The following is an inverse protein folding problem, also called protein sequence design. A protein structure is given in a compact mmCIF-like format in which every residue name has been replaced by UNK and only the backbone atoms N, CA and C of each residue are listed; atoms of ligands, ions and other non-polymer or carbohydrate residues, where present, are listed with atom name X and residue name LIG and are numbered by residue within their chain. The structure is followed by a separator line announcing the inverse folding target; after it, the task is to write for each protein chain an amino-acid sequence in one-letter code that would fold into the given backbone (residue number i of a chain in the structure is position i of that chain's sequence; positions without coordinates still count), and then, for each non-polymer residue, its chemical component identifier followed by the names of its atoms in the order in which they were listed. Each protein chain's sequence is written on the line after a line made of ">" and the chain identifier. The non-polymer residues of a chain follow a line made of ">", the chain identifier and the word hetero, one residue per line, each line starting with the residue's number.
data_IF_404975465398
#
_entry.id   IF_404975465398
#
_cell.length_a   1.000
_cell.length_b   1.000
_cell.length_c   1.000
_cell.angle_alpha   90.00
_cell.angle_beta   90.00
_cell.angle_gamma   90.00
#
_symmetry.space_group_name_H-M   'P 1'
#
loop_
_entity.id
_entity.type
_entity.pdbx_description
1 polymer ?
#
# COMPACT_ATOMS: atom_id res chain seq x y z
N UNK A 1 11.37 18.69 -10.27
CA UNK A 1 10.51 19.57 -9.84
C UNK A 1 9.45 19.24 -10.91
N UNK A 2 10.07 19.51 -12.75
CA UNK A 2 9.21 19.48 -13.59
C UNK A 2 8.72 18.44 -14.12
N UNK A 3 9.39 17.65 -13.52
CA UNK A 3 8.90 15.44 -13.56
C UNK A 3 7.68 15.57 -12.82
N UNK A 4 7.53 16.06 -11.43
CA UNK A 4 6.62 15.41 -10.68
C UNK A 4 5.20 16.30 -11.18
N UNK A 5 5.51 17.39 -11.23
CA UNK A 5 4.46 18.37 -12.18
C UNK A 5 4.06 17.78 -13.16
N UNK A 6 4.91 17.19 -14.37
CA UNK A 6 4.68 16.50 -15.13
C UNK A 6 3.50 15.25 -14.98
N UNK A 7 4.19 14.21 -14.25
CA UNK A 7 3.35 13.17 -13.64
C UNK A 7 2.28 13.43 -13.26
N UNK A 8 1.51 14.46 -12.47
CA UNK A 8 0.64 14.78 -11.84
C UNK A 8 -0.34 15.39 -12.70
N UNK A 9 -0.06 16.22 -14.14
CA UNK A 9 -0.80 16.37 -15.01
C UNK A 9 -1.04 14.83 -15.61
N UNK A 10 0.07 14.44 -16.47
CA UNK A 10 -0.51 13.08 -16.97
C UNK A 10 -0.93 11.95 -16.28
N UNK A 11 -1.49 11.48 -14.95
CA UNK A 11 -1.56 10.89 -14.29
C UNK A 11 -3.45 11.29 -14.03
N UNK A 12 -3.61 12.88 -13.48
CA UNK A 12 -5.02 13.31 -13.78
C UNK A 12 -5.92 13.59 -14.96
N UNK A 13 -4.63 13.61 -16.24
CA UNK A 13 -5.28 13.64 -17.53
C UNK A 13 -5.96 12.45 -17.68
N UNK A 14 -5.15 11.28 -17.35
CA UNK A 14 -4.83 9.77 -17.49
C UNK A 14 -6.44 9.46 -16.91
N UNK A 15 -6.48 9.71 -15.62
CA UNK A 15 -7.73 9.48 -14.58
C UNK A 15 -9.39 9.98 -15.07
N UNK A 16 -9.13 11.19 -16.26
CA UNK A 16 -10.17 11.66 -16.44
C UNK A 16 -11.07 11.18 -17.75
N UNK A 17 -10.33 10.10 -18.10
CA UNK A 17 -10.72 9.08 -19.22
C UNK A 17 -11.84 8.40 -18.63
N UNK A 18 -11.75 8.04 -17.01
CA UNK A 18 -12.48 6.91 -16.65
C UNK A 18 -13.83 7.74 -16.44
N UNK A 19 -14.18 8.88 -16.39
CA UNK A 19 -15.18 9.82 -16.69
C UNK A 19 -16.00 9.14 -18.19
N UNK A 20 -15.86 8.98 -18.94
CA UNK A 20 -16.47 8.85 -20.59
C UNK A 20 -16.67 7.33 -20.55
N UNK A 21 -15.79 6.62 -20.39
CA UNK A 21 -15.67 5.20 -20.24
C UNK A 21 -16.11 4.32 -19.78
N UNK A 22 -16.77 4.67 -18.10
CA UNK A 22 -17.15 3.83 -17.40
C UNK A 22 -18.76 3.76 -16.95
N UNK A 23 -19.66 2.15 -16.99
CA UNK A 23 -20.50 2.36 -17.31
C UNK A 23 -20.96 2.44 -15.10
N UNK A 24 -22.51 3.39 -14.93
CA UNK A 24 -22.74 2.91 -13.58
C UNK A 24 -23.82 2.11 -13.41
N UNK A 25 -23.61 0.78 -12.60
CA UNK A 25 -24.36 -0.19 -12.55
C UNK A 25 -25.27 0.24 -10.99
N UNK A 26 -26.21 -0.36 -10.72
CA UNK A 26 -26.18 -0.56 -8.98
C UNK A 26 -25.33 -1.29 -8.37
N UNK A 27 -24.20 -1.60 -8.65
CA UNK A 27 -23.35 -2.72 -7.51
C UNK A 27 -21.73 -1.57 -7.97
N UNK A 28 -22.08 -0.70 -9.02
CA UNK A 28 -20.42 0.04 -8.95
C UNK A 28 -20.46 0.59 -10.14
N UNK A 29 -19.39 1.78 -9.96
CA UNK A 29 -19.16 2.04 -11.48
C UNK A 29 -17.48 1.22 -11.72
N UNK A 30 -17.61 0.74 -12.72
CA UNK A 30 -16.84 0.25 -13.84
C UNK A 30 -16.73 -0.25 -15.20
N UNK A 31 -15.68 -0.52 -16.12
CA UNK A 31 -15.51 -0.46 -17.41
C UNK A 31 -16.44 -1.72 -17.82
N UNK A 32 -17.05 -1.40 -18.96
CA UNK A 32 -17.93 -2.31 -19.45
C UNK A 32 -16.50 -3.46 -20.26
N UNK A 33 -16.97 -4.45 -19.90
CA UNK A 33 -16.17 -5.72 -20.46
C UNK A 33 -16.38 -5.76 -21.42
N UNK A 34 -14.47 -6.15 -22.47
CA UNK A 34 -14.77 -5.97 -23.75
C UNK A 34 -14.68 -4.93 -24.30
N UNK A 35 -14.78 -4.08 -24.26
CA UNK A 35 -14.38 -2.60 -24.76
C UNK A 35 -12.96 -1.71 -24.24
N UNK A 36 -12.75 -0.78 -25.76
CA UNK A 36 -10.92 -0.59 -24.93
C UNK A 36 -10.94 -0.33 -23.47
N UNK A 37 -11.82 0.82 -23.19
CA UNK A 37 -11.47 1.08 -21.56
C UNK A 37 -11.45 -0.23 -20.65
N UNK A 38 -11.84 -1.19 -20.92
CA UNK A 38 -11.44 -2.71 -20.04
C UNK A 38 -10.09 -3.01 -20.49
N UNK A 39 -9.62 -2.56 -21.26
CA UNK A 39 -7.96 -2.87 -21.57
C UNK A 39 -7.30 -1.61 -20.75
N UNK A 40 -7.48 -0.49 -21.00
CA UNK A 40 -6.88 0.75 -20.05
C UNK A 40 -6.93 0.69 -18.92
N UNK A 41 -7.76 0.32 -18.43
CA UNK A 41 -8.65 -0.20 -16.92
C UNK A 41 -7.07 -1.26 -16.31
N UNK A 42 -7.29 -2.30 -17.39
CA UNK A 42 -6.39 -3.31 -17.12
C UNK A 42 -5.01 -3.25 -16.81
N UNK A 43 -4.39 -2.12 -18.39
CA UNK A 43 -3.53 -1.73 -18.24
C UNK A 43 -2.97 -0.78 -16.72
N UNK A 44 -3.92 -0.16 -16.28
CA UNK A 44 -3.78 0.87 -15.18
C UNK A 44 -3.53 0.18 -13.80
N UNK A 45 -4.19 -1.06 -14.03
CA UNK A 45 -4.00 -2.10 -12.60
C UNK A 45 -3.11 -2.40 -12.85
N UNK A 46 -2.28 -2.96 -13.82
CA UNK A 46 -0.96 -4.06 -13.50
C UNK A 46 0.05 -2.79 -13.64
N UNK A 47 -0.15 -1.87 -14.23
CA UNK A 47 1.30 -0.72 -14.01
C UNK A 47 1.40 -0.57 -12.48
N UNK A 48 -0.44 -0.12 -12.33
CA UNK A 48 -0.14 0.31 -10.23
C UNK A 48 0.31 -1.02 -9.69
N UNK A 49 0.17 -2.04 -10.31
CA UNK A 49 -0.04 -3.29 -8.90
C UNK A 49 1.86 -3.35 -9.03
N UNK A 50 2.80 -3.77 -10.33
CA UNK A 50 3.85 -4.33 -10.76
C UNK A 50 4.29 -2.58 -10.44
N UNK A 51 4.35 -1.78 -10.91
CA UNK A 51 5.44 -0.55 -10.84
C UNK A 51 5.57 -0.48 -8.71
N UNK A 52 4.48 -0.74 -8.25
CA UNK A 52 4.32 0.17 -6.74
C UNK A 52 4.96 -1.05 -6.29
N UNK A 53 5.00 -2.25 -6.64
CA UNK A 53 5.68 -3.66 -6.06
C UNK A 53 7.40 -3.66 -6.34
N UNK A 54 7.37 -3.26 -7.74
CA UNK A 54 8.63 -3.07 -8.32
C UNK A 54 9.54 -2.10 -7.33
N UNK A 55 9.13 -0.92 -7.40
CA UNK A 55 9.85 0.36 -6.30
C UNK A 55 10.04 -0.39 -4.87
N UNK A 56 8.95 -0.79 -4.45
CA UNK A 56 8.76 -1.54 -2.71
C UNK A 56 10.12 -2.38 -2.26
N UNK A 57 10.08 -3.01 -3.31
CA UNK A 57 11.01 -4.61 -3.47
C UNK A 57 12.29 -3.93 -3.71
N UNK A 58 12.82 -3.32 -4.21
CA UNK A 58 14.03 -2.37 -4.72
C UNK A 58 14.13 -1.12 -3.78
N UNK A 59 13.38 -0.54 -3.00
CA UNK A 59 13.78 0.05 -1.94
C UNK A 59 14.01 -0.82 -0.50
N UNK A 60 13.48 -2.15 -0.59
CA UNK A 60 12.99 -3.39 0.83
C UNK A 60 14.72 -3.75 0.78
N UNK A 61 15.02 -3.86 -0.41
CA UNK A 61 16.46 -4.59 -0.75
C UNK A 61 17.64 -3.92 -0.98
N UNK A 62 17.53 -2.54 -1.36
CA UNK A 62 18.56 -1.13 -0.69
C UNK A 62 18.64 -1.12 0.98
N UNK A 63 17.48 -1.09 1.35
CA UNK A 63 17.31 -0.73 2.80
C UNK A 63 18.24 -1.82 3.68
N UNK A 64 17.75 -3.38 2.62
CA UNK A 64 18.53 -4.64 3.87
C UNK A 64 20.13 -4.61 3.48
N UNK A 65 20.44 -3.72 2.15
CA UNK A 65 22.08 -3.62 1.68
C UNK A 65 22.79 -2.54 2.97
N UNK A 66 21.91 -1.87 2.71
CA UNK A 66 22.37 -0.33 3.52
C UNK A 66 22.40 -1.12 4.86
N UNK A 67 21.38 -1.71 5.95
CA UNK A 67 21.60 -2.09 6.49
C UNK A 67 23.05 -2.91 6.98
N UNK A 68 23.04 -4.20 6.05
CA UNK A 68 24.08 -5.18 6.08
C UNK A 68 25.33 -4.44 6.43
N UNK A 69 25.38 -3.45 5.01
CA UNK A 69 26.70 -3.09 5.22
C UNK A 69 27.27 -2.00 6.36
N UNK A 70 26.06 -1.15 6.44
CA UNK A 70 26.53 -0.42 8.42
C UNK A 70 26.91 -1.55 9.23
N UNK A 71 26.06 -2.34 9.14
CA UNK A 71 26.11 -3.90 10.76
C UNK A 71 27.60 -4.52 10.32
N UNK A 72 28.22 -4.50 9.31
CA UNK A 72 29.71 -4.75 8.37
C UNK A 72 30.85 -3.96 9.06
N UNK A 73 30.74 -2.53 8.81
CA UNK A 73 31.15 -1.91 9.02
C UNK A 73 31.69 -1.06 10.62
N UNK A 74 30.34 -1.43 11.43
CA UNK A 74 30.37 -1.32 12.85
C UNK A 74 31.12 -2.24 13.88
N UNK A 75 31.49 -3.39 12.97
CA UNK A 75 32.35 -4.43 13.82
C UNK A 75 33.59 -4.35 13.73
N UNK A 76 34.26 -3.71 12.66
CA UNK A 76 35.88 -2.98 12.51
C UNK A 76 35.82 -2.03 14.12
N UNK A 77 36.22 -2.96 14.72
CA UNK A 77 36.38 -1.06 15.69
C UNK A 77 38.07 -0.60 15.33
N UNK A 78 37.48 0.73 14.76
CA UNK A 78 38.37 1.63 14.54
C UNK A 78 39.19 2.38 16.10
N UNK A 79 40.30 0.86 16.13
CA UNK A 79 41.58 1.50 17.14
C UNK A 79 40.98 2.54 17.66
N UNK A 80 41.34 2.45 19.04
CA UNK A 80 41.32 4.04 20.28
C UNK A 80 40.55 5.31 19.72
N UNK A 81 38.97 5.18 20.02
CA UNK A 81 39.09 6.74 21.57
C UNK A 81 38.44 5.92 22.34
N UNK A 82 38.83 6.42 23.47
CA UNK A 82 37.77 5.93 24.85
C UNK A 82 37.08 7.42 24.62
N UNK A 83 35.42 6.67 24.33
CA UNK A 83 34.16 7.60 24.57
C UNK A 83 33.37 6.72 25.01
N UNK A 84 32.83 6.92 25.96
CA UNK A 84 31.62 6.46 27.26
C UNK A 84 30.33 6.59 26.11
N UNK A 85 30.52 5.75 24.80
CA UNK A 85 28.91 5.80 24.51
C UNK A 85 28.53 4.19 24.69
N UNK A 86 27.49 5.07 25.89
CA UNK A 86 26.90 3.04 26.41
C UNK A 86 26.47 1.82 25.51
N UNK A 87 27.13 1.17 25.72
CA UNK A 87 27.05 -0.07 24.99
C UNK A 87 25.35 -0.54 24.82
N UNK A 88 24.48 -0.08 25.91
CA UNK A 88 22.96 -0.34 25.59
C UNK A 88 22.35 0.75 24.87
N UNK A 89 22.45 2.20 24.37
CA UNK A 89 22.32 2.36 23.04
C UNK A 89 22.22 2.36 21.61
N UNK A 90 23.81 1.36 21.06
CA UNK A 90 23.86 0.74 20.25
C UNK A 90 22.89 -0.36 20.11
N UNK A 91 23.02 -0.99 21.04
CA UNK A 91 21.95 -2.50 20.98
C UNK A 91 20.42 -2.09 20.75
N UNK A 92 20.20 -1.09 21.00
CA UNK A 92 18.53 -0.46 21.11
C UNK A 92 18.11 -0.13 19.47
N UNK A 93 19.42 0.75 19.16
CA UNK A 93 19.03 1.02 17.92
C UNK A 93 19.14 -0.15 16.70
N UNK A 94 19.86 -1.03 16.58
CA UNK A 94 19.88 -1.94 15.97
C UNK A 94 18.74 -3.28 15.70
N UNK A 95 18.50 -3.01 16.82
CA UNK A 95 16.86 -3.63 17.38
C UNK A 95 15.58 -2.81 16.93
N UNK A 96 15.67 -1.36 16.64
CA UNK A 96 14.64 -0.77 15.71
C UNK A 96 14.90 -0.47 14.64
N UNK A 97 16.11 -0.84 14.00
CA UNK A 97 16.60 -1.12 12.20
C UNK A 97 15.87 -2.27 12.21
N UNK A 98 15.96 -3.12 12.24
CA UNK A 98 15.49 -4.29 12.09
C UNK A 98 13.99 -4.57 12.50
N UNK A 99 13.78 -3.46 12.76
CA UNK A 99 11.68 -3.92 13.22
C UNK A 99 11.23 -3.46 11.83
N UNK A 100 12.17 -1.98 11.84
CA UNK A 100 11.72 -1.21 10.67
C UNK A 100 11.34 -1.88 9.50
N UNK A 101 12.85 -2.76 9.27
CA UNK A 101 12.72 -3.82 7.82
C UNK A 101 11.64 -4.92 7.79
N UNK A 102 11.29 -5.46 8.81
CA UNK A 102 10.32 -6.08 9.09
C UNK A 102 9.04 -5.78 8.63
N UNK A 103 8.96 -4.69 9.27
CA UNK A 103 7.64 -3.89 8.82
C UNK A 103 7.52 -3.36 7.43
N UNK A 104 8.15 -2.70 6.78
CA UNK A 104 8.28 -2.75 5.57
C UNK A 104 8.33 -3.96 4.65
N UNK A 105 8.85 -5.04 4.76
CA UNK A 105 8.56 -6.37 4.02
C UNK A 105 7.31 -6.65 4.18
N UNK A 106 6.83 -6.87 5.51
CA UNK A 106 5.23 -7.56 6.03
C UNK A 106 4.29 -6.37 5.25
N UNK A 107 5.15 -5.10 4.59
CA UNK A 107 3.75 -3.98 4.06
C UNK A 107 3.66 -4.26 2.58
N UNK A 108 4.98 -5.09 2.18
CA UNK A 108 5.12 -5.31 0.73
C UNK A 108 4.28 -6.49 0.24
N UNK A 109 4.56 -7.43 1.22
CA UNK A 109 3.74 -8.66 1.32
C UNK A 109 2.51 -8.70 1.01
N UNK A 110 1.71 -8.09 2.38
CA UNK A 110 0.19 -6.92 2.42
C UNK A 110 -0.38 -6.78 1.24
N UNK A 111 0.34 -5.61 0.01
CA UNK A 111 0.38 -5.03 -0.69
C UNK A 111 0.17 -6.27 -2.00
N UNK A 112 1.17 -7.04 -2.44
CA UNK A 112 0.80 -7.64 -3.16
C UNK A 112 -0.10 -9.09 -3.07
N UNK A 113 -0.28 -9.18 -1.75
CA UNK A 113 -1.39 -10.24 -1.22
C UNK A 113 -2.94 -10.13 -1.54
N UNK A 114 -2.94 -8.50 -1.25
CA UNK A 114 -4.57 -7.29 -1.20
C UNK A 114 -4.63 -7.15 -2.62
N UNK A 115 -3.46 -6.61 -3.56
CA UNK A 115 -4.18 -5.62 -4.93
C UNK A 115 -3.87 -7.39 -5.52
N UNK A 116 -2.91 -8.10 -5.58
CA UNK A 116 -3.16 -9.07 -7.03
C UNK A 116 -4.59 -9.84 -6.83
N UNK A 117 -5.93 -9.86 -6.32
CA UNK A 117 -6.94 -10.10 -6.27
C UNK A 117 -7.40 -8.91 -7.38
N UNK A 118 -7.54 -7.62 -7.41
CA UNK A 118 -7.75 -6.60 -8.63
C UNK A 118 -6.63 -6.94 -9.94
N UNK A 119 -5.53 -7.28 -9.62
CA UNK A 119 -4.68 -7.23 -10.66
C UNK A 119 -5.06 -8.69 -11.55
N UNK A 120 -5.48 -9.04 -10.96
CA UNK A 120 -6.00 -10.58 -11.46
C UNK A 120 -7.85 -10.35 -12.17
N UNK A 121 -8.05 -9.64 -11.63
CA UNK A 121 -9.86 -9.54 -12.43
C UNK A 121 -9.51 -8.85 -13.47
N UNK A 122 -8.64 -7.37 -13.38
CA UNK A 122 -8.06 -6.62 -14.61
C UNK A 122 -7.53 -7.63 -15.84
N UNK A 123 -6.67 -8.44 -15.51
CA UNK A 123 -6.13 -9.65 -16.10
C UNK A 123 -7.57 -10.61 -17.64
N UNK A 124 -8.01 -10.85 -16.05
CA UNK A 124 -9.24 -11.78 -16.91
C UNK A 124 -9.72 -11.13 -17.67
N UNK A 125 -10.35 -10.05 -17.37
CA UNK A 125 -11.54 -8.95 -18.22
C UNK A 125 -10.49 -8.65 -19.65
N UNK A 126 -9.28 -8.09 -19.09
CA UNK A 126 -8.48 -8.13 -20.80
C UNK A 126 -8.75 -9.39 -21.75
N UNK A 127 -8.36 -10.28 -21.10
CA UNK A 127 -8.38 -11.96 -21.80
C UNK A 127 -9.46 -12.37 -22.25
N UNK A 128 -10.45 -11.76 -21.56
CA UNK A 128 -12.29 -12.44 -21.93
C UNK A 128 -12.58 -12.09 -22.80
N UNK A 129 -12.96 -13.02 -23.70
CA UNK A 129 -13.98 -12.23 -25.71
C UNK A 129 -15.04 -12.23 -24.79
N UNK A 130 -15.50 -10.89 -25.72
CA UNK A 130 -16.87 -10.69 -25.59
C UNK A 130 -17.78 -12.01 -25.96
N UNK A 131 -17.49 -12.89 -26.77
CA UNK A 131 -18.17 -13.82 -27.07
C UNK A 131 -18.48 -15.05 -25.55
N UNK A 132 -17.68 -15.12 -25.03
CA UNK A 132 -17.28 -16.05 -23.74
C UNK A 132 -18.06 -15.88 -22.54
N UNK A 133 -18.43 -14.33 -22.42
CA UNK A 133 -18.91 -13.49 -21.35
C UNK A 133 -20.44 -13.76 -21.30
N UNK A 134 -20.95 -14.43 -22.57
CA UNK A 134 -22.35 -14.64 -22.72
C UNK A 134 -22.74 -16.02 -21.71
N UNK A 135 -21.91 -16.62 -21.36
CA UNK A 135 -22.23 -17.99 -21.05
C UNK A 135 -22.26 -17.65 -19.40
N UNK A 136 -23.07 -18.46 -18.49
CA UNK A 136 -23.75 -18.21 -17.12
C UNK A 136 -22.86 -18.54 -16.01
N UNK A 137 -21.89 -19.42 -16.29
CA UNK A 137 -20.62 -19.39 -15.47
C UNK A 137 -19.21 -18.41 -15.41
N UNK A 138 -19.39 -17.92 -16.84
CA UNK A 138 -18.33 -17.03 -17.15
C UNK A 138 -18.86 -15.67 -16.64
N UNK A 139 -19.98 -15.23 -16.47
CA UNK A 139 -21.15 -14.27 -15.36
C UNK A 139 -20.59 -14.07 -14.19
N UNK A 140 -20.74 -15.08 -13.53
CA UNK A 140 -20.60 -15.32 -12.08
C UNK A 140 -18.96 -15.72 -11.34
N UNK A 141 -18.23 -15.49 -12.78
CA UNK A 141 -16.76 -16.13 -11.68
C UNK A 141 -16.14 -14.60 -12.23
N UNK A 142 -16.83 -13.69 -13.51
CA UNK A 142 -16.50 -12.33 -13.54
C UNK A 142 -17.08 -11.32 -12.31
N UNK A 143 -18.77 -11.51 -11.63
CA UNK A 143 -18.65 -11.16 -10.76
C UNK A 143 -18.09 -11.36 -9.53
N UNK A 144 -17.85 -12.44 -9.24
CA UNK A 144 -17.36 -12.99 -8.01
C UNK A 144 -15.54 -12.39 -8.16
N UNK A 145 -15.08 -12.41 -8.82
CA UNK A 145 -13.62 -11.68 -9.03
C UNK A 145 -13.43 -10.36 -9.11
N UNK A 146 -14.64 -9.70 -9.53
CA UNK A 146 -14.39 -8.70 -9.36
C UNK A 146 -14.58 -7.82 -7.93
N UNK A 147 -15.74 -8.63 -6.94
CA UNK A 147 -16.29 -8.28 -6.31
C UNK A 147 -15.32 -8.89 -4.35
N UNK A 148 -14.35 -9.96 -5.13
CA UNK A 148 -13.26 -10.20 -4.35
C UNK A 148 -12.12 -9.26 -4.38
N UNK A 149 -12.14 -8.59 -5.56
CA UNK A 149 -10.99 -7.74 -5.85
C UNK A 149 -11.08 -6.43 -5.22
N UNK A 150 -12.38 -5.76 -5.50
CA UNK A 150 -12.36 -4.67 -4.72
C UNK A 150 -12.69 -4.53 -3.25
N UNK A 151 -13.16 -5.84 -2.65
CA UNK A 151 -13.20 -6.08 -1.14
C UNK A 151 -11.34 -5.98 -0.71
N UNK A 152 -10.41 -6.81 -1.44
CA UNK A 152 -9.22 -6.60 -1.22
C UNK A 152 -8.78 -5.18 -0.96
N UNK A 153 -8.91 -4.60 -2.35
CA UNK A 153 -8.51 -3.57 -2.30
C UNK A 153 -9.14 -2.57 -1.30
N UNK A 154 -10.37 -2.47 -0.69
CA UNK A 154 -10.66 -1.68 0.50
C UNK A 154 -9.71 -2.04 1.51
N UNK A 155 -9.59 -3.89 2.08
CA UNK A 155 -8.92 -3.87 2.82
C UNK A 155 -7.56 -3.57 3.16
N UNK A 156 -6.94 -3.51 2.02
CA UNK A 156 -5.53 -2.49 1.77
C UNK A 156 -5.47 -1.31 2.90
N UNK A 157 -6.27 -0.76 2.09
CA UNK A 157 -6.89 0.77 2.72
C UNK A 157 -6.69 1.07 3.95
N UNK A 158 -7.22 -0.04 4.75
CA UNK A 158 -7.54 -0.15 6.55
C UNK A 158 -6.27 -0.35 6.75
N UNK A 159 -5.78 -1.77 5.90
CA UNK A 159 -4.54 -2.41 6.32
C UNK A 159 -2.96 -1.86 6.98
N UNK A 160 -3.09 -0.61 6.43
CA UNK A 160 -1.79 0.10 6.59
C UNK A 160 -1.51 0.54 8.36
N UNK A 161 -2.90 1.37 8.39
CA UNK A 161 -3.18 1.78 10.03
C UNK A 161 -3.12 0.35 11.14
N UNK A 162 -3.68 -0.78 10.49
CA UNK A 162 -3.56 -1.61 11.68
C UNK A 162 -2.00 -2.48 11.70
N UNK A 163 -1.57 -2.59 10.42
CA UNK A 163 0.27 -3.35 10.77
C UNK A 163 0.91 -2.30 10.92
N UNK A 164 1.07 -0.82 11.38
CA UNK A 164 1.67 0.11 11.88
C UNK A 164 1.32 0.32 13.15
N UNK A 165 0.16 0.20 13.77
CA UNK A 165 -0.48 -0.38 15.19
C UNK A 165 -0.37 -1.76 15.67
N UNK A 166 -0.21 -2.56 15.32
CA UNK A 166 0.53 -3.92 15.36
C UNK A 166 1.62 -3.89 16.08
N UNK A 167 2.44 -3.58 14.46
CA UNK A 167 4.03 -4.05 14.98
C UNK A 167 5.00 -2.96 15.62
N UNK A 168 4.77 -1.86 15.36
CA UNK A 168 5.27 -0.34 16.18
C UNK A 168 5.03 0.18 17.55
N UNK A 169 5.60 0.00 18.51
CA UNK A 169 5.50 0.05 19.36
C UNK A 169 5.19 1.77 20.11
N UNK A 170 6.00 2.52 19.03
CA UNK A 170 6.10 4.07 19.43
C UNK A 170 4.63 4.42 18.43
N UNK A 171 4.49 4.03 17.26
CA UNK A 171 3.40 4.33 16.74
C UNK A 171 2.34 4.03 17.55
N UNK A 172 1.50 2.90 18.19
CA UNK A 172 1.29 3.20 19.34
C UNK A 172 0.87 3.80 20.97
N UNK A 173 2.27 4.29 21.18
CA UNK A 173 2.52 5.34 21.60
C UNK A 173 1.77 6.74 21.57
N UNK A 174 2.17 6.81 20.19
CA UNK A 174 1.39 7.84 19.83
C UNK A 174 0.09 8.22 19.53
N UNK A 175 -0.70 7.22 18.67
CA UNK A 175 -2.01 7.10 18.57
C UNK A 175 -2.44 6.83 20.05
N UNK A 176 -2.11 6.25 21.04
CA UNK A 176 -2.91 6.61 22.37
C UNK A 176 -2.97 7.70 22.75
N UNK A 177 -1.88 8.58 22.49
CA UNK A 177 -1.58 10.27 23.27
C UNK A 177 -2.52 11.12 22.33
N UNK A 178 -2.90 10.97 21.01
CA UNK A 178 -3.64 11.22 20.16
C UNK A 178 -4.84 11.43 20.66
N UNK A 179 -5.48 10.26 20.34
CA UNK A 179 -6.98 9.54 21.03
C UNK A 179 -7.28 10.22 22.31
N UNK A 180 -6.53 10.14 23.32
CA UNK A 180 -6.25 10.37 25.00
C UNK A 180 -6.63 12.48 24.76
N UNK A 181 -5.91 12.93 23.74
CA UNK A 181 -5.97 14.48 24.28
C UNK A 181 -7.15 14.59 23.25
N UNK A 182 -7.75 13.93 22.05
CA UNK A 182 -9.12 14.48 21.51
C UNK A 182 -10.48 13.85 22.43
N UNK A 183 -10.09 12.70 23.27
CA UNK A 183 -11.16 12.66 24.03
C UNK A 183 -11.42 13.91 25.08
N UNK A 184 -10.02 14.24 25.83
CA UNK A 184 -10.31 15.52 26.96
C UNK A 184 -10.82 16.75 26.35
N UNK A 185 -10.50 17.23 24.50
CA UNK A 185 -10.96 17.80 24.00
C UNK A 185 -12.30 18.10 24.03
N UNK A 186 -12.74 16.66 23.68
CA UNK A 186 -14.55 16.38 23.26
C UNK A 186 -15.22 16.76 25.09
N UNK A 187 -14.32 15.88 25.67
CA UNK A 187 -14.85 16.08 27.46
C UNK A 187 -15.45 17.71 28.14
N UNK A 188 -14.16 18.45 27.47
CA UNK A 188 -14.24 19.88 27.99
C UNK A 188 -15.28 20.62 27.04
N UNK A 189 -15.46 20.64 25.83
CA UNK A 189 -16.54 20.82 24.51
C UNK A 189 -17.64 20.67 25.16
N UNK A 190 -17.33 19.50 25.45
CA UNK A 190 -19.29 18.83 26.51
C UNK A 190 -19.26 19.66 27.76
N UNK A 191 -18.89 19.59 28.82
CA UNK A 191 -18.62 20.13 30.10
C UNK A 191 -18.91 21.72 29.79
N UNK A 192 -18.67 22.17 28.48
CA UNK A 192 -18.62 24.41 28.11
C UNK A 192 -20.13 24.11 27.31
N UNK A 193 -20.73 23.63 27.40
CA UNK A 193 -21.98 23.67 26.67
C UNK A 193 -23.02 23.19 27.85
N UNK A 194 -22.82 22.91 28.37
CA UNK A 194 -24.04 23.34 29.84
C UNK A 194 -23.53 23.98 30.88
#
# INVERSE_FOLDING_TARGET
>A
QWLIIGSVIFWSLYAMHALIGYGSNPSGCYPSPGTIYSLFSSIDAIMTAVLSSVIMIIFSILTLHNLRLNSIRRIQPSTMQHTLVTVPERQRRSKRNTQFLRLSLLQVLVFIILNSGWTLFAIFSAVSKPATLGLFNTILLVSFLQGFGITLLYIYGTTTLIVYTLASKIFRSECWMMCRRWWNKAKQCFYNMF
#
